data_IF_798238649137
#
_entry.id   IF_798238649137
#
_cell.length_a   1.000
_cell.length_b   1.000
_cell.length_c   1.000
_cell.angle_alpha   90.00
_cell.angle_beta   90.00
_cell.angle_gamma   90.00
#
_symmetry.space_group_name_H-M   'P 1'
#
loop_
_entity.id
_entity.type
_entity.pdbx_description
1 polymer ?
#
# COMPACT_ATOMS: atom_id res chain seq x y z
N UNK A 1 -10.40 -5.70 0.52
CA UNK A 1 -8.59 -6.16 1.12
C UNK A 1 -9.41 -7.23 2.34
N UNK A 2 -10.64 -7.24 2.49
CA UNK A 2 -10.66 -8.48 3.48
C UNK A 2 -10.52 -9.92 2.77
N UNK A 3 -11.25 -9.61 1.68
CA UNK A 3 -11.38 -11.10 0.77
C UNK A 3 -10.25 -11.69 0.08
N UNK A 4 -8.91 -10.64 0.29
CA UNK A 4 -7.85 -10.57 -0.67
C UNK A 4 -6.62 -11.61 0.38
N UNK A 5 -7.43 -10.49 1.88
CA UNK A 5 -6.59 -11.22 2.86
C UNK A 5 -7.08 -12.84 3.10
N UNK A 6 -8.04 -13.23 2.99
CA UNK A 6 -8.75 -14.28 2.97
C UNK A 6 -8.18 -15.19 2.10
N UNK A 7 -8.37 -15.07 0.75
CA UNK A 7 -8.03 -15.59 -0.30
C UNK A 7 -6.57 -15.63 -0.57
N UNK A 8 -5.74 -14.97 0.31
CA UNK A 8 -3.67 -15.11 0.85
C UNK A 8 -4.02 -16.21 1.44
N UNK A 9 -4.64 -16.67 2.60
CA UNK A 9 -4.66 -17.24 3.64
C UNK A 9 -5.25 -18.61 3.27
N UNK A 10 -5.95 -19.22 2.61
CA UNK A 10 -6.54 -20.24 1.72
C UNK A 10 -5.96 -20.33 0.50
N UNK A 11 -4.82 -19.72 0.43
CA UNK A 11 -3.99 -20.58 -0.97
C UNK A 11 -4.78 -20.45 -2.70
N UNK A 12 -5.68 -19.10 -2.74
CA UNK A 12 -6.48 -18.74 -3.93
C UNK A 12 -5.49 -19.04 -4.89
N UNK A 13 -6.27 -19.18 -5.86
CA UNK A 13 -5.57 -19.28 -7.10
C UNK A 13 -5.08 -17.61 -7.53
N UNK A 14 -4.04 -18.13 -8.98
CA UNK A 14 -3.95 -16.71 -9.06
C UNK A 14 -4.70 -15.85 -9.73
N UNK A 15 -5.47 -16.14 -10.47
CA UNK A 15 -6.88 -15.44 -11.39
C UNK A 15 -7.43 -15.01 -10.25
N UNK A 16 -7.75 -15.41 -9.04
CA UNK A 16 -8.39 -15.20 -8.12
C UNK A 16 -8.15 -14.19 -7.23
N UNK A 17 -6.81 -14.26 -6.74
CA UNK A 17 -5.92 -13.03 -6.32
C UNK A 17 -5.85 -12.13 -7.03
N UNK A 18 -5.58 -12.43 -8.24
CA UNK A 18 -5.26 -10.99 -9.29
C UNK A 18 -7.13 -9.94 -9.52
N UNK A 19 -7.79 -10.90 -9.55
CA UNK A 19 -8.91 -10.56 -9.49
C UNK A 19 -9.43 -9.40 -7.84
N UNK A 20 -9.32 -9.86 -6.65
CA UNK A 20 -9.46 -9.18 -6.06
C UNK A 20 -8.63 -8.43 -5.64
N UNK A 21 -6.71 -8.15 -5.99
CA UNK A 21 -6.11 -7.13 -6.33
C UNK A 21 -6.61 -6.08 -6.62
N UNK A 22 -7.23 -6.42 -8.30
CA UNK A 22 -8.04 -5.16 -9.22
C UNK A 22 -8.80 -4.40 -8.16
N UNK A 23 -9.84 -5.08 -7.48
CA UNK A 23 -10.78 -5.02 -6.49
C UNK A 23 -10.69 -3.84 -5.67
N UNK A 24 -9.57 -4.55 -4.69
CA UNK A 24 -9.03 -3.78 -3.29
C UNK A 24 -8.01 -2.71 -3.93
N UNK A 25 -7.60 -2.36 -5.60
CA UNK A 25 -7.04 -1.33 -5.85
C UNK A 25 -8.06 -0.28 -6.10
N UNK A 26 -9.22 -0.71 -7.27
CA UNK A 26 -10.18 0.28 -7.40
C UNK A 26 -11.14 0.79 -6.11
N UNK A 27 -10.65 0.77 -4.92
CA UNK A 27 -11.30 1.26 -3.72
C UNK A 27 -10.66 1.33 -2.64
N UNK A 28 -9.44 2.11 -2.92
CA UNK A 28 -7.92 2.27 -1.83
C UNK A 28 -8.20 2.99 -0.95
N UNK A 29 -8.62 4.03 -1.74
CA UNK A 29 -9.24 5.39 -0.87
C UNK A 29 -10.14 5.16 0.16
N UNK A 30 -10.75 4.40 0.50
CA UNK A 30 -11.92 3.57 1.10
C UNK A 30 -11.60 2.93 1.96
N UNK A 31 -10.29 2.21 2.10
CA UNK A 31 -9.31 1.38 3.25
C UNK A 31 -8.53 2.12 4.22
N UNK A 32 -8.18 0.96 5.01
CA UNK A 32 -6.99 1.59 6.30
C UNK A 32 -5.89 1.19 6.15
N UNK A 33 -5.11 1.80 6.25
CA UNK A 33 -3.53 1.08 6.40
C UNK A 33 -3.60 -0.39 7.03
N UNK A 34 -3.64 -0.46 8.11
CA UNK A 34 -4.44 -2.15 8.92
C UNK A 34 -4.79 -2.87 7.66
N UNK A 35 -5.29 -2.31 6.99
CA UNK A 35 -6.17 -3.56 5.74
C UNK A 35 -5.18 -3.87 4.33
N UNK A 36 -3.82 -3.08 4.17
CA UNK A 36 -2.92 -3.64 3.87
C UNK A 36 -2.25 -4.62 4.41
N UNK A 37 -2.22 -4.69 5.56
CA UNK A 37 -1.21 -6.06 6.48
C UNK A 37 -1.98 -7.03 5.44
N UNK A 38 -1.66 -7.74 4.98
CA UNK A 38 -2.09 -9.15 4.37
C UNK A 38 -1.10 -9.98 5.20
N UNK A 39 -1.45 -10.83 5.64
CA UNK A 39 -0.50 -11.93 6.03
C UNK A 39 0.10 -13.01 4.89
N UNK A 40 1.44 -13.33 5.50
CA UNK A 40 1.99 -14.09 4.25
C UNK A 40 1.29 -15.38 4.89
N UNK A 41 0.94 -16.19 3.96
CA UNK A 41 0.55 -17.71 4.09
C UNK A 41 1.55 -18.78 4.68
N UNK A 42 2.74 -18.54 4.26
CA UNK A 42 3.88 -19.02 5.13
C UNK A 42 4.28 -18.90 6.52
N UNK A 43 4.10 -17.49 6.81
CA UNK A 43 4.45 -17.09 7.86
C UNK A 43 3.32 -15.64 8.31
N UNK A 44 2.38 -16.07 9.54
CA UNK A 44 1.31 -15.13 9.98
C UNK A 44 1.85 -14.25 10.50
N UNK A 45 2.85 -14.23 11.26
CA UNK A 45 3.79 -13.22 12.04
C UNK A 45 4.34 -12.22 10.70
N UNK A 46 4.57 -12.35 9.49
CA UNK A 46 5.01 -11.51 8.17
C UNK A 46 4.10 -11.30 7.55
N UNK A 47 3.94 -9.93 6.84
CA UNK A 47 3.08 -9.27 5.74
C UNK A 47 3.80 -9.61 4.21
N UNK A 48 2.32 -9.82 3.90
CA UNK A 48 2.96 -10.28 2.52
C UNK A 48 2.78 -9.03 1.72
N UNK A 49 4.23 -7.94 1.61
CA UNK A 49 4.34 -6.62 1.30
C UNK A 49 4.13 -6.38 -0.49
N UNK A 50 4.35 -7.46 -1.16
CA UNK A 50 3.84 -7.44 -2.84
C UNK A 50 2.56 -7.70 -2.99
N UNK A 51 1.81 -8.35 -2.32
CA UNK A 51 0.35 -7.92 -2.47
C UNK A 51 -0.10 -6.29 -2.22
N UNK A 52 0.33 -5.87 -0.84
CA UNK A 52 0.46 -4.68 -0.76
C UNK A 52 0.67 -3.39 -2.07
N UNK A 53 1.86 -3.76 -2.59
CA UNK A 53 2.35 -3.16 -4.00
C UNK A 53 1.37 -3.69 -4.84
N UNK A 54 1.07 -4.57 -4.91
CA UNK A 54 0.15 -4.95 -6.51
C UNK A 54 -1.19 -4.02 -6.48
N UNK A 55 -1.74 -3.80 -5.06
CA UNK A 55 -2.48 -3.42 -5.03
C UNK A 55 -2.73 -1.73 -5.11
N UNK A 56 -1.18 -1.33 -4.69
CA UNK A 56 -1.01 0.24 -4.82
C UNK A 56 -0.85 0.64 -6.28
N UNK A 57 -0.21 -0.37 -6.66
CA UNK A 57 0.51 -0.06 -8.12
C UNK A 57 -1.42 -0.31 -9.31
N UNK A 58 -1.72 -1.07 -8.75
CA UNK A 58 -3.26 -0.72 -9.72
C UNK A 58 -3.94 0.51 -9.66
N UNK A 59 -4.15 1.09 -8.08
CA UNK A 59 -4.99 1.86 -7.96
C UNK A 59 -3.98 3.34 -8.76
N UNK A 60 -2.71 3.57 -8.86
CA UNK A 60 -1.89 4.09 -9.24
C UNK A 60 -1.65 4.20 -11.17
N UNK A 61 -2.33 2.89 -11.48
CA UNK A 61 -2.60 2.91 -13.07
C UNK A 61 -4.03 3.27 -13.63
N UNK A 62 -4.82 3.34 -12.21
CA UNK A 62 -6.03 3.81 -12.90
C UNK A 62 -5.88 5.73 -12.78
N UNK A 63 -5.20 6.16 -11.45
CA UNK A 63 -4.75 7.35 -11.67
C UNK A 63 -4.12 8.40 -12.16
N UNK A 64 -2.92 7.62 -13.28
CA UNK A 64 -2.56 7.74 -14.40
C UNK A 64 -3.59 8.38 -15.61
N UNK A 65 -4.69 7.69 -15.57
CA UNK A 65 -5.62 7.62 -16.73
C UNK A 65 -5.93 8.88 -17.56
N UNK A 66 -6.06 9.38 -18.32
CA UNK A 66 -6.78 10.68 -18.60
C UNK A 66 -8.39 10.54 -18.53
N UNK A 67 -8.70 11.49 -17.72
CA UNK A 67 -10.27 11.51 -17.17
C UNK A 67 -10.85 13.38 -17.51
N UNK A 68 -12.31 12.98 -17.23
CA UNK A 68 -12.74 14.02 -17.55
C UNK A 68 -12.64 14.95 -16.31
N UNK A 69 -12.44 16.52 -16.07
CA UNK A 69 -12.34 17.38 -15.07
C UNK A 69 -12.69 17.13 -14.06
N UNK A 70 -13.83 16.41 -13.38
CA UNK A 70 -15.15 16.37 -12.47
C UNK A 70 -13.95 14.86 -12.02
N UNK A 71 -13.44 13.37 -12.48
CA UNK A 71 -13.36 12.85 -12.29
C UNK A 71 -11.69 12.83 -11.94
N UNK A 72 -10.82 14.05 -12.84
CA UNK A 72 -9.93 14.14 -12.36
C UNK A 72 -9.65 14.84 -10.81
N UNK A 73 -10.59 15.57 -10.28
CA UNK A 73 -10.63 16.09 -9.00
C UNK A 73 -11.22 15.09 -7.91
N UNK A 74 -12.21 14.42 -8.62
CA UNK A 74 -12.00 13.39 -7.32
C UNK A 74 -11.28 12.19 -7.31
N UNK A 75 -10.25 11.80 -8.17
CA UNK A 75 -8.78 11.30 -7.87
C UNK A 75 -7.81 12.05 -7.39
N UNK A 76 -8.00 12.97 -7.83
CA UNK A 76 -7.10 13.65 -6.83
C UNK A 76 -6.99 13.51 -5.19
N UNK A 77 -8.77 13.92 -4.96
CA UNK A 77 -8.81 13.48 -3.14
C UNK A 77 -8.53 11.88 -3.39
N UNK A 78 -9.15 10.97 -4.03
CA UNK A 78 -8.74 9.91 -3.41
C UNK A 78 -7.29 9.77 -3.12
N UNK A 79 -6.14 9.86 -3.95
CA UNK A 79 -4.72 9.75 -3.81
C UNK A 79 -4.58 10.62 -2.80
N UNK A 80 -4.80 11.74 -2.25
CA UNK A 80 -4.18 11.91 -0.97
C UNK A 80 -4.68 11.36 0.37
N UNK A 81 -5.69 10.66 0.04
CA UNK A 81 -6.40 9.71 1.02
C UNK A 81 -5.28 8.81 0.95
N UNK A 82 -4.46 8.11 -0.25
CA UNK A 82 -3.91 7.14 -0.62
C UNK A 82 -2.75 6.88 -0.06
N UNK A 83 -2.59 8.38 -0.31
CA UNK A 83 -0.66 8.83 0.28
C UNK A 83 -0.96 8.46 2.29
N UNK A 84 -1.97 9.12 2.05
CA UNK A 84 -2.02 8.81 3.95
C UNK A 84 -2.27 7.50 4.50
N UNK A 85 -2.77 6.55 3.79
CA UNK A 85 -2.62 5.63 4.08
C UNK A 85 -2.08 4.45 3.92
N UNK A 86 -1.10 5.07 2.86
CA UNK A 86 0.24 4.27 2.42
C UNK A 86 1.55 4.57 3.88
N UNK A 87 1.61 6.01 3.90
CA UNK A 87 2.42 6.45 4.81
C UNK A 87 1.86 5.89 6.32
N UNK A 88 0.89 5.48 6.86
CA UNK A 88 0.79 4.72 8.15
C UNK A 88 1.31 3.39 7.55
N UNK A 89 0.91 2.65 6.72
CA UNK A 89 1.20 1.49 6.48
C UNK A 89 2.92 1.14 6.39
N UNK A 90 3.57 2.32 5.76
CA UNK A 90 4.68 2.24 5.83
C UNK A 90 5.62 2.46 7.56
N UNK A 91 4.67 3.15 8.04
CA UNK A 91 5.25 3.16 9.33
C UNK A 91 4.90 2.19 9.86
N UNK A 92 3.91 1.56 10.01
CA UNK A 92 3.77 -0.09 10.45
C UNK A 92 4.62 -1.00 10.06
N UNK A 93 5.10 -1.23 8.43
CA UNK A 93 6.28 -1.76 8.23
C UNK A 93 7.32 -1.49 8.54
N UNK A 94 7.73 -0.25 9.55
CA UNK A 94 8.90 0.53 9.72
C UNK A 94 9.42 0.01 11.34
N UNK A 95 8.34 -0.89 12.13
CA UNK A 95 8.26 -1.48 13.51
C UNK A 95 9.13 -2.97 13.06
N UNK A 96 9.45 -3.80 12.04
CA UNK A 96 9.79 -4.46 12.25
C UNK A 96 11.17 -4.55 11.90
N UNK A 97 12.00 -5.18 12.71
CA UNK A 97 13.36 -4.74 12.94
C UNK A 97 14.47 -5.67 11.76
N UNK A 98 13.44 -6.57 11.32
CA UNK A 98 14.11 -7.56 10.41
C UNK A 98 13.63 -7.08 8.92
N UNK A 99 13.17 -6.24 8.88
CA UNK A 99 12.52 -5.98 7.82
C UNK A 99 14.08 -5.13 6.73
N UNK A 100 13.96 -5.51 5.59
CA UNK A 100 15.35 -5.30 4.69
C UNK A 100 15.23 -3.71 3.80
N UNK A 101 16.15 -2.71 4.49
CA UNK A 101 16.27 -1.72 4.18
C UNK A 101 16.23 -1.32 2.41
N UNK A 102 16.51 -2.29 1.52
CA UNK A 102 15.90 -1.87 0.02
C UNK A 102 14.44 -2.11 -0.05
N UNK A 103 13.92 -3.15 0.17
CA UNK A 103 12.64 -3.10 0.41
C UNK A 103 11.90 -1.84 1.21
N UNK A 104 12.34 -1.35 2.57
CA UNK A 104 11.17 -0.12 2.57
C UNK A 104 11.84 1.04 2.01
N UNK A 105 13.21 1.43 1.28
CA UNK A 105 13.47 2.07 0.06
C UNK A 105 12.58 2.35 -0.70
N UNK A 106 12.51 0.71 -1.19
CA UNK A 106 11.36 0.75 -2.94
C UNK A 106 9.92 1.21 -2.12
N UNK A 107 9.25 0.79 -0.72
CA UNK A 107 7.90 1.14 -0.62
C UNK A 107 7.84 2.60 -0.39
N UNK A 108 9.18 3.01 0.34
CA UNK A 108 9.27 4.79 0.26
C UNK A 108 9.00 5.80 -0.77
N UNK A 109 9.34 5.18 -2.59
CA UNK A 109 9.19 5.53 -3.33
C UNK A 109 8.65 5.23 -4.33
N UNK A 110 7.89 4.51 -4.16
CA UNK A 110 6.39 3.80 -5.04
C UNK A 110 5.56 5.20 -5.53
N UNK A 111 5.36 5.78 -4.45
CA UNK A 111 4.24 7.21 -4.39
C UNK A 111 4.86 7.91 -5.25
N UNK A 112 4.40 8.48 -6.50
CA UNK A 112 4.78 9.80 -7.20
C UNK A 112 4.98 11.05 -5.92
N UNK A 113 6.08 11.86 -6.39
CA UNK A 113 5.93 13.17 -6.21
C UNK A 113 4.92 14.00 -6.31
N UNK A 114 4.62 14.06 -7.05
CA UNK A 114 3.15 14.76 -7.34
C UNK A 114 1.91 14.77 -6.58
N UNK A 115 1.85 13.51 -5.93
CA UNK A 115 0.37 13.27 -5.17
C UNK A 115 1.04 13.55 -3.49
N UNK A 116 2.38 14.10 -3.06
CA UNK A 116 2.64 14.58 -2.05
C UNK A 116 2.25 16.43 -1.64
N UNK A 117 1.17 16.07 -1.52
CA UNK A 117 1.33 18.01 -0.90
C UNK A 117 2.49 18.22 0.78
N UNK A 118 2.85 17.45 1.35
CA UNK A 118 3.54 17.31 2.25
C UNK A 118 3.94 15.45 2.61
N UNK A 119 5.77 16.02 3.30
CA UNK A 119 6.14 14.72 3.60
C UNK A 119 6.52 14.40 5.12
N UNK A 120 5.43 14.95 5.85
CA UNK A 120 5.83 14.79 7.33
C UNK A 120 5.38 12.96 7.62
N UNK A 121 4.49 12.60 7.49
CA UNK A 121 4.01 10.76 6.91
C UNK A 121 5.22 10.04 6.87
N UNK A 122 5.97 10.16 5.84
CA UNK A 122 7.38 9.34 4.61
C UNK A 122 8.04 9.79 6.06
N UNK A 123 8.57 10.92 6.21
CA UNK A 123 9.70 11.23 7.38
C UNK A 123 9.48 10.47 8.71
N UNK A 124 8.48 10.80 9.28
CA UNK A 124 8.19 9.53 10.20
C UNK A 124 8.10 8.02 10.53
N UNK A 125 7.97 7.45 9.27
CA UNK A 125 8.12 5.64 9.04
C UNK A 125 9.74 6.15 8.60
N UNK A 126 10.39 6.79 7.95
CA UNK A 126 12.23 6.87 7.93
C UNK A 126 12.37 6.60 9.47
N UNK A 127 12.25 7.91 9.79
CA UNK A 127 12.81 8.04 11.41
C UNK A 127 12.39 6.90 12.46
N UNK A 128 10.88 6.18 12.01
CA UNK A 128 11.02 5.01 12.98
C UNK A 128 11.47 3.98 12.84
N UNK A 129 11.92 3.47 11.32
CA UNK A 129 12.65 2.15 10.29
C UNK A 129 14.17 2.65 11.45
N UNK A 130 14.90 3.55 11.03
CA UNK A 130 16.10 3.79 11.49
C UNK A 130 16.37 4.20 12.80
N UNK A 131 15.45 3.89 14.11
CA UNK A 131 15.52 3.64 15.15
C UNK A 131 15.36 2.31 15.62
N UNK A 132 14.39 1.31 14.96
CA UNK A 132 14.38 0.10 15.22
C UNK A 132 15.56 -0.45 14.55
N UNK A 133 16.05 -0.64 13.72
CA UNK A 133 17.31 -0.97 12.98
C UNK A 133 18.81 -0.58 13.60
N UNK A 134 18.76 0.32 14.27
CA UNK A 134 19.99 0.83 15.52
C UNK A 134 19.80 0.35 16.83
#
# INVERSE_FOLDING_TARGET
LRLLRVANYVGASSSTRAQLIRQAGSQLDEAKAVDLLIPLPSDPQAYDVGAAEAVLEYFLAQFQRPAAPDERRRMSVAMEKVVRIFDEYLKTIALDSEFPIGKFIDLAECLPGIARSDHDGLYRAVDTYLKVTN
#
